data_IF_151986504877
#
_entry.id   IF_151986504877
#
_cell.length_a   1.000
_cell.length_b   1.000
_cell.length_c   1.000
_cell.angle_alpha   90.00
_cell.angle_beta   90.00
_cell.angle_gamma   90.00
#
_symmetry.space_group_name_H-M   'P 1'
#
loop_
_entity.id
_entity.type
_entity.pdbx_description
1 polymer ?
#
# COMPACT_ATOMS: atom_id res chain seq x y z
N UNK A 1 6.41 -3.49 -32.07
CA UNK A 1 5.61 -2.43 -32.85
C UNK A 1 4.96 -2.31 -30.85
N UNK A 2 5.05 -0.64 -30.69
CA UNK A 2 4.79 -0.25 -29.52
C UNK A 2 3.00 0.23 -29.11
N UNK A 3 2.25 -0.66 -28.28
CA UNK A 3 1.14 -1.20 -28.03
C UNK A 3 0.88 -0.01 -26.74
N UNK A 4 -0.44 1.07 -27.12
CA UNK A 4 -1.02 1.75 -26.06
C UNK A 4 -1.89 1.33 -25.32
N UNK A 5 -2.55 1.12 -23.98
CA UNK A 5 -3.48 0.43 -23.76
C UNK A 5 -3.62 1.14 -22.43
N UNK A 6 -5.00 0.98 -21.84
CA UNK A 6 -5.64 1.99 -20.66
C UNK A 6 -6.27 0.51 -19.79
N UNK A 7 -5.83 1.02 -18.37
CA UNK A 7 -6.10 -0.28 -17.52
C UNK A 7 -6.52 0.00 -16.17
N UNK A 8 -7.46 -0.24 -15.72
CA UNK A 8 -7.85 0.17 -14.61
C UNK A 8 -7.44 0.37 -13.14
N UNK A 9 -6.83 1.62 -12.80
CA UNK A 9 -6.10 1.59 -11.25
C UNK A 9 -6.71 1.62 -10.29
N UNK A 10 -6.70 0.68 -8.65
CA UNK A 10 -7.25 1.04 -7.92
C UNK A 10 -7.17 2.07 -6.99
N UNK A 11 -8.39 2.52 -6.67
CA UNK A 11 -8.82 4.08 -5.82
C UNK A 11 -7.48 3.80 -4.32
N UNK A 12 -6.68 5.07 -4.15
CA UNK A 12 -6.16 5.09 -3.03
C UNK A 12 -7.16 4.96 -1.82
N UNK A 13 -7.59 4.03 -1.28
CA UNK A 13 -8.41 3.01 -0.01
C UNK A 13 -9.45 2.11 -0.52
N UNK A 14 -9.21 1.35 0.28
CA UNK A 14 -10.26 0.84 0.86
C UNK A 14 -11.52 -0.24 0.11
N UNK A 15 -11.13 -1.98 0.80
CA UNK A 15 -12.14 -2.60 1.17
C UNK A 15 -12.79 -3.47 -0.01
N UNK A 16 -12.79 -4.57 -0.36
CA UNK A 16 -13.25 -5.23 -1.39
C UNK A 16 -14.76 -4.86 -1.93
N UNK A 17 -14.43 -4.68 -3.08
CA UNK A 17 -15.59 -4.71 -4.01
C UNK A 17 -16.08 -3.21 -4.77
N UNK A 18 -15.32 -2.30 -4.70
CA UNK A 18 -15.22 -1.04 -5.65
C UNK A 18 -14.64 -0.72 -6.44
N UNK A 19 -14.92 -0.26 -8.15
CA UNK A 19 -14.73 -0.33 -8.75
C UNK A 19 -13.96 1.00 -9.31
N UNK A 20 -12.93 1.27 -9.99
CA UNK A 20 -12.86 2.60 -10.18
C UNK A 20 -13.08 3.06 -10.95
N UNK A 21 -13.27 4.74 -11.84
CA UNK A 21 -12.57 5.11 -12.97
C UNK A 21 -11.24 5.70 -13.37
N UNK A 22 -10.45 5.68 -12.34
CA UNK A 22 -8.88 6.14 -13.07
C UNK A 22 -8.69 5.06 -13.30
N UNK A 23 -7.97 5.20 -14.50
CA UNK A 23 -7.59 4.63 -15.44
C UNK A 23 -5.70 5.01 -15.83
N UNK A 24 -4.45 3.97 -15.67
CA UNK A 24 -3.26 4.91 -16.28
C UNK A 24 -3.19 3.88 -17.29
N UNK A 25 -2.52 5.25 -18.48
CA UNK A 25 -1.74 4.90 -19.51
C UNK A 25 -0.98 3.90 -19.71
N UNK A 26 -0.97 2.42 -20.38
CA UNK A 26 0.61 2.47 -20.42
C UNK A 26 1.16 2.18 -21.95
N UNK A 27 2.62 1.53 -21.86
CA UNK A 27 3.03 1.07 -23.36
C UNK A 27 3.38 0.06 -23.18
N UNK A 28 3.32 -1.10 -23.73
CA UNK A 28 3.98 -2.02 -24.42
C UNK A 28 4.89 -2.31 -25.00
N UNK A 29 6.10 -2.05 -24.91
CA UNK A 29 7.23 -2.42 -26.41
C UNK A 29 7.99 -3.65 -26.03
N UNK A 30 7.39 -5.09 -25.73
CA UNK A 30 7.86 -6.30 -25.46
C UNK A 30 7.68 -7.15 -26.57
N UNK A 31 7.77 -8.12 -26.32
CA UNK A 31 7.40 -9.43 -27.61
C UNK A 31 6.16 -9.76 -27.81
N UNK A 32 5.90 -10.46 -29.22
CA UNK A 32 4.78 -10.31 -29.69
C UNK A 32 3.87 -11.71 -29.20
N UNK A 33 4.85 -12.47 -28.59
CA UNK A 33 4.42 -13.82 -27.78
C UNK A 33 4.79 -13.96 -26.81
N UNK A 34 4.15 -14.18 -25.75
CA UNK A 34 4.83 -14.77 -24.33
C UNK A 34 4.26 -16.06 -23.88
N UNK A 35 5.01 -16.98 -23.30
CA UNK A 35 4.61 -18.67 -22.34
C UNK A 35 4.89 -17.98 -20.73
N UNK A 36 3.54 -18.10 -20.33
CA UNK A 36 3.96 -18.41 -18.68
C UNK A 36 3.70 -19.57 -18.01
N UNK A 37 4.81 -20.20 -17.59
CA UNK A 37 4.79 -21.09 -16.47
C UNK A 37 4.41 -21.23 -15.23
N UNK A 38 3.19 -21.88 -14.82
CA UNK A 38 2.38 -21.70 -13.78
C UNK A 38 1.98 -22.94 -13.22
N UNK A 39 2.00 -22.94 -11.71
CA UNK A 39 1.71 -23.46 -10.77
C UNK A 39 0.14 -24.30 -10.45
N UNK A 40 0.07 -25.23 -9.91
CA UNK A 40 -1.39 -25.38 -9.75
C UNK A 40 -2.67 -24.52 -9.11
N UNK A 41 -1.47 -23.95 -7.88
CA UNK A 41 -2.03 -22.53 -7.60
C UNK A 41 -3.10 -21.15 -8.24
N UNK A 42 -2.19 -21.08 -9.87
CA UNK A 42 -2.14 -20.59 -10.53
C UNK A 42 -1.24 -19.55 -10.10
N UNK A 43 0.15 -19.71 -9.65
CA UNK A 43 0.87 -18.49 -9.38
C UNK A 43 1.90 -18.85 -11.13
N UNK A 44 2.14 -17.55 -10.93
CA UNK A 44 3.46 -17.78 -12.10
C UNK A 44 4.90 -17.73 -11.64
N UNK A 45 5.06 -18.99 -12.03
CA UNK A 45 6.54 -19.70 -11.72
C UNK A 45 8.25 -18.99 -12.59
N UNK A 46 7.68 -19.52 -13.82
CA UNK A 46 8.42 -19.27 -15.04
C UNK A 46 7.82 -17.89 -16.18
N UNK A 47 8.69 -17.25 -16.99
CA UNK A 47 8.15 -16.56 -18.10
C UNK A 47 9.36 -16.92 -19.16
N UNK A 48 8.46 -17.34 -20.28
CA UNK A 48 9.44 -17.66 -21.53
C UNK A 48 10.13 -19.05 -21.04
N UNK A 49 9.76 -19.93 -20.32
CA UNK A 49 10.37 -21.32 -20.13
C UNK A 49 10.98 -21.82 -21.41
N UNK A 50 11.86 -22.57 -21.30
CA UNK A 50 12.62 -23.24 -22.53
C UNK A 50 11.53 -24.69 -22.56
N UNK A 51 11.19 -24.42 -23.94
CA UNK A 51 10.42 -25.29 -24.77
C UNK A 51 10.83 -27.22 -24.22
N UNK A 52 12.21 -27.46 -24.14
CA UNK A 52 12.85 -28.37 -23.99
C UNK A 52 12.24 -29.14 -22.85
N UNK A 53 12.58 -28.40 -21.55
CA UNK A 53 12.02 -28.87 -20.22
C UNK A 53 10.90 -28.52 -19.58
N UNK A 54 9.80 -30.17 -19.75
CA UNK A 54 8.63 -29.84 -19.49
C UNK A 54 8.17 -30.69 -18.36
N UNK A 55 8.21 -29.70 -16.94
CA UNK A 55 7.61 -30.06 -15.69
C UNK A 55 6.22 -30.54 -16.11
N UNK A 56 5.82 -32.13 -15.86
CA UNK A 56 4.26 -32.35 -16.00
C UNK A 56 3.72 -31.79 -14.82
N UNK A 57 3.79 -31.12 -13.61
CA UNK A 57 3.33 -30.46 -12.74
C UNK A 57 2.85 -28.99 -12.81
N UNK A 58 2.68 -28.45 -14.03
CA UNK A 58 3.26 -26.97 -14.14
C UNK A 58 2.41 -26.77 -15.55
N UNK A 59 2.12 -26.03 -15.41
CA UNK A 59 0.32 -25.38 -16.78
C UNK A 59 1.71 -24.40 -17.52
N UNK A 60 1.16 -24.45 -18.72
CA UNK A 60 2.02 -23.29 -19.94
C UNK A 60 0.77 -22.60 -20.49
N UNK A 61 0.56 -21.61 -20.24
CA UNK A 61 -0.72 -20.46 -20.86
C UNK A 61 0.43 -19.27 -21.67
N UNK A 62 0.30 -19.74 -23.10
CA UNK A 62 0.33 -18.82 -24.60
C UNK A 62 -0.18 -17.33 -24.11
N UNK A 63 0.27 -16.20 -24.17
CA UNK A 63 -0.34 -14.69 -24.38
C UNK A 63 0.37 -14.02 -25.81
N UNK A 64 -0.55 -13.51 -26.35
CA UNK A 64 -0.12 -12.63 -27.56
C UNK A 64 -0.82 -11.41 -27.72
N UNK A 65 0.14 -10.54 -26.82
CA UNK A 65 0.03 -8.94 -26.69
C UNK A 65 -0.38 -8.38 -27.99
N UNK A 66 0.50 -8.63 -28.72
CA UNK A 66 0.33 -8.10 -29.89
C UNK A 66 -1.05 -7.96 -31.03
N UNK A 67 -1.62 -8.90 -30.53
CA UNK A 67 -2.85 -9.63 -31.40
C UNK A 67 -4.02 -9.65 -30.55
N UNK A 68 -3.95 -9.72 -29.00
CA UNK A 68 -4.92 -10.06 -28.16
C UNK A 68 -4.60 -8.57 -27.38
N UNK A 69 -5.91 -7.50 -27.04
CA UNK A 69 -5.88 -6.22 -26.29
C UNK A 69 -6.01 -6.79 -24.75
N UNK A 70 -6.75 -8.16 -24.18
CA UNK A 70 -6.90 -8.68 -23.09
C UNK A 70 -5.54 -9.24 -22.45
N UNK A 71 -4.64 -9.33 -23.46
CA UNK A 71 -2.94 -9.54 -22.81
C UNK A 71 -2.11 -8.94 -22.78
N UNK A 72 -2.70 -7.43 -23.20
CA UNK A 72 -1.75 -6.37 -22.88
C UNK A 72 -1.23 -6.30 -21.46
N UNK A 73 -2.55 -6.23 -21.14
CA UNK A 73 -1.72 -5.91 -19.09
C UNK A 73 -1.17 -7.15 -18.69
N UNK A 74 -1.30 -8.22 -19.13
CA UNK A 74 -0.46 -9.61 -18.32
C UNK A 74 1.14 -9.60 -18.99
N UNK A 75 1.22 -8.81 -20.39
CA UNK A 75 2.46 -9.02 -20.84
C UNK A 75 3.29 -7.72 -20.09
N UNK A 76 2.51 -6.49 -20.60
CA UNK A 76 3.05 -5.44 -19.40
C UNK A 76 3.44 -5.49 -18.17
N UNK A 77 2.72 -6.71 -16.92
CA UNK A 77 2.86 -7.15 -15.72
C UNK A 77 4.39 -7.35 -15.71
N UNK A 78 4.68 -7.87 -16.11
CA UNK A 78 6.17 -8.31 -16.54
C UNK A 78 7.27 -8.15 -17.51
N UNK A 79 6.94 -6.48 -17.78
CA UNK A 79 7.52 -5.83 -19.10
C UNK A 79 9.01 -5.29 -18.73
N UNK A 80 9.43 -5.62 -17.22
CA UNK A 80 11.18 -5.28 -17.01
C UNK A 80 12.06 -6.74 -17.43
N UNK A 81 11.27 -7.73 -17.77
CA UNK A 81 12.01 -8.84 -17.52
C UNK A 81 12.60 -9.39 -19.05
N UNK A 82 12.04 -8.06 -19.97
CA UNK A 82 12.15 -8.23 -21.74
C UNK A 82 12.75 -6.91 -22.32
N UNK A 83 13.40 -6.01 -21.29
CA UNK A 83 13.74 -5.04 -21.75
C UNK A 83 15.21 -5.30 -21.30
N UNK A 84 16.04 -4.52 -22.75
CA UNK A 84 17.37 -5.42 -22.84
C UNK A 84 18.54 -4.97 -21.94
N UNK A 85 19.41 -5.88 -21.44
CA UNK A 85 20.18 -5.89 -20.45
C UNK A 85 21.23 -5.57 -20.69
N UNK A 86 21.67 -4.76 -21.77
CA UNK A 86 22.72 -3.64 -22.10
C UNK A 86 22.99 -2.12 -21.79
N UNK A 87 23.39 -1.86 -20.51
CA UNK A 87 23.41 -0.43 -20.39
C UNK A 87 23.79 0.21 -21.85
N UNK A 88 23.26 1.07 -22.96
CA UNK A 88 23.48 1.60 -23.34
C UNK A 88 23.78 2.81 -23.19
N UNK A 89 24.78 3.86 -23.41
CA UNK A 89 25.51 4.99 -22.67
C UNK A 89 24.55 5.99 -22.80
N UNK A 90 23.60 5.91 -23.71
CA UNK A 90 22.35 6.81 -24.08
C UNK A 90 21.09 6.19 -23.16
N UNK A 91 20.44 5.18 -23.03
CA UNK A 91 19.43 4.36 -22.67
C UNK A 91 20.06 4.15 -20.91
N UNK A 92 20.12 5.23 -20.33
CA UNK A 92 20.00 5.42 -18.60
C UNK A 92 18.91 4.75 -17.94
N UNK A 93 17.78 5.42 -18.95
CA UNK A 93 15.94 5.23 -18.61
C UNK A 93 15.52 3.65 -18.74
N UNK A 94 15.95 2.55 -18.97
CA UNK A 94 15.71 1.33 -19.33
C UNK A 94 15.19 0.54 -18.44
N UNK A 95 16.11 0.54 -16.62
CA UNK A 95 15.53 -0.45 -15.78
C UNK A 95 14.52 0.05 -14.78
N UNK A 96 14.56 1.77 -14.52
CA UNK A 96 13.79 1.91 -13.67
C UNK A 96 12.48 2.71 -13.93
N UNK A 97 11.41 2.99 -13.22
CA UNK A 97 9.74 3.49 -13.56
C UNK A 97 10.69 4.35 -13.02
N UNK A 98 10.26 5.34 -13.61
CA UNK A 98 10.15 6.96 -13.55
C UNK A 98 9.01 7.25 -12.86
N UNK A 99 8.63 7.63 -11.88
CA UNK A 99 7.67 7.75 -11.36
C UNK A 99 7.77 9.45 -11.18
N UNK A 100 6.45 10.20 -11.65
CA UNK A 100 5.66 11.07 -11.91
C UNK A 100 4.97 11.16 -10.53
N UNK A 101 5.27 12.58 -9.82
CA UNK A 101 4.68 12.78 -8.55
C UNK A 101 4.05 14.08 -8.82
N UNK A 102 2.65 14.11 -7.72
CA UNK A 102 1.90 15.41 -8.03
C UNK A 102 1.80 15.65 -6.23
N UNK A 103 1.59 17.16 -6.36
CA UNK A 103 1.76 18.07 -4.92
C UNK A 103 0.44 17.82 -4.61
N UNK A 104 0.20 17.01 -3.24
CA UNK A 104 -1.17 16.71 -2.64
C UNK A 104 -1.08 17.52 -1.23
N UNK A 105 -1.73 19.07 -1.28
CA UNK A 105 -1.77 19.69 0.19
C UNK A 105 -2.28 18.84 1.39
N UNK A 106 -2.30 19.11 2.42
CA UNK A 106 -2.92 18.06 3.63
C UNK A 106 -3.27 19.61 4.38
N UNK A 107 -4.32 19.04 5.30
CA UNK A 107 -5.12 19.97 6.32
C UNK A 107 -3.65 20.57 7.50
N UNK A 108 -3.04 19.28 7.77
CA UNK A 108 -1.64 19.52 8.65
C UNK A 108 -1.02 20.52 8.15
N UNK A 109 -0.54 20.84 6.85
CA UNK A 109 -0.04 22.00 6.30
C UNK A 109 1.58 20.74 5.65
N UNK A 110 1.57 19.60 5.59
CA UNK A 110 2.39 18.65 4.61
C UNK A 110 1.71 18.70 3.50
N UNK A 111 3.10 18.34 2.44
CA UNK A 111 2.76 18.11 0.89
C UNK A 111 2.87 16.28 0.79
N UNK A 112 1.87 16.29 0.40
CA UNK A 112 1.88 14.64 -0.28
C UNK A 112 2.51 14.36 -1.46
N UNK A 113 3.48 13.92 -2.29
CA UNK A 113 3.80 13.46 -3.53
C UNK A 113 2.64 11.95 -3.90
N UNK A 114 2.14 12.56 -4.49
CA UNK A 114 1.11 11.08 -4.83
C UNK A 114 2.23 10.34 -6.54
N UNK A 115 2.38 9.74 -6.58
CA UNK A 115 2.43 8.60 -7.86
C UNK A 115 1.53 8.65 -8.83
N UNK A 116 1.47 9.40 -9.82
CA UNK A 116 0.82 9.47 -10.96
C UNK A 116 0.65 8.78 -11.61
N UNK A 117 2.18 7.99 -12.40
CA UNK A 117 1.96 7.01 -13.08
C UNK A 117 2.32 5.30 -12.87
N UNK A 118 1.64 4.73 -11.44
CA UNK A 118 1.81 4.17 -11.15
C UNK A 118 2.10 2.85 -11.85
N UNK A 119 3.02 1.66 -11.49
CA UNK A 119 2.84 0.36 -12.50
C UNK A 119 1.46 -0.41 -12.57
N UNK A 120 1.37 -1.32 -13.44
CA UNK A 120 -0.03 -2.95 -12.48
C UNK A 120 0.99 -3.37 -11.47
N UNK A 121 2.18 -3.66 -11.45
CA UNK A 121 2.46 -4.34 -10.57
C UNK A 121 2.65 -4.08 -8.96
N UNK A 122 2.79 -2.69 -8.79
CA UNK A 122 2.88 -1.82 -7.86
C UNK A 122 1.40 -1.98 -6.98
N UNK A 123 0.51 -2.11 -7.91
CA UNK A 123 -1.47 -2.01 -7.59
C UNK A 123 -1.40 -3.38 -7.15
N UNK A 124 -1.21 -4.20 -8.47
CA UNK A 124 -2.17 -5.42 -8.51
C UNK A 124 -0.96 -6.87 -8.00
N UNK A 125 -1.25 -8.12 -8.00
CA UNK A 125 -0.91 -9.33 -7.78
C UNK A 125 -1.34 -10.01 -8.99
N UNK A 126 -1.09 -10.59 -10.05
CA UNK A 126 -1.65 -11.22 -11.39
C UNK A 126 -1.40 -12.72 -10.67
N UNK A 127 -2.49 -13.58 -11.37
CA UNK A 127 -2.43 -14.69 -10.87
C UNK A 127 -3.18 -15.66 -11.83
N UNK A 128 -3.41 -16.53 -12.29
CA UNK A 128 -4.46 -17.43 -13.41
C UNK A 128 -5.33 -18.28 -12.44
N UNK A 129 -6.80 -18.10 -12.66
CA UNK A 129 -7.62 -18.57 -11.87
C UNK A 129 -8.16 -20.34 -12.70
N UNK A 130 -8.14 -21.06 -12.78
CA UNK A 130 -8.28 -22.42 -13.49
C UNK A 130 -10.32 -22.26 -13.61
N UNK A 131 -10.51 -21.98 -12.32
CA UNK A 131 -11.81 -21.70 -12.14
C UNK A 131 -12.99 -20.89 -12.95
N UNK A 132 -12.24 -19.75 -12.92
CA UNK A 132 -12.77 -18.60 -14.15
C UNK A 132 -13.58 -18.80 -15.21
N UNK A 133 -14.48 -18.97 -15.21
CA UNK A 133 -15.73 -19.35 -16.66
C UNK A 133 -15.57 -18.01 -17.70
N UNK A 134 -14.73 -18.01 -18.62
CA UNK A 134 -15.23 -17.42 -19.72
C UNK A 134 -16.48 -16.62 -20.30
N UNK A 135 -17.86 -17.25 -19.78
CA UNK A 135 -19.03 -17.57 -20.06
C UNK A 135 -19.31 -18.04 -20.85
N UNK A 136 -18.65 -19.60 -21.45
CA UNK A 136 -19.22 -20.14 -21.74
C UNK A 136 -18.74 -21.59 -21.77
N UNK A 137 -19.64 -22.25 -20.74
CA UNK A 137 -19.87 -23.55 -20.24
C UNK A 137 -18.69 -24.59 -20.04
N UNK A 138 -17.96 -24.36 -19.88
CA UNK A 138 -16.42 -24.90 -20.00
C UNK A 138 -15.26 -24.10 -18.88
N UNK A 139 -14.87 -24.62 -17.87
CA UNK A 139 -13.69 -24.04 -17.20
C UNK A 139 -12.22 -23.72 -17.82
N UNK A 140 -12.20 -22.82 -18.43
CA UNK A 140 -11.09 -22.54 -19.49
C UNK A 140 -10.00 -21.82 -18.98
N UNK A 141 -10.40 -21.37 -17.97
CA UNK A 141 -9.74 -20.71 -16.92
C UNK A 141 -9.39 -19.13 -16.93
N UNK A 142 -8.53 -18.26 -16.98
CA UNK A 142 -8.56 -16.91 -16.81
C UNK A 142 -7.20 -15.69 -15.80
N UNK A 143 -6.60 -14.93 -16.83
CA UNK A 143 -6.05 -14.08 -16.10
C UNK A 143 -6.96 -13.23 -14.84
N UNK A 144 -6.38 -13.38 -13.62
CA UNK A 144 -6.66 -12.59 -12.58
C UNK A 144 -5.76 -11.00 -11.90
N UNK A 145 -6.09 -10.22 -11.94
CA UNK A 145 -5.45 -9.12 -11.46
C UNK A 145 -5.81 -9.13 -10.15
N UNK A 146 -5.21 -9.58 -8.73
CA UNK A 146 -5.77 -9.46 -7.48
C UNK A 146 -4.96 -8.12 -6.84
N UNK A 147 -5.89 -6.95 -6.39
CA UNK A 147 -5.18 -5.87 -5.70
C UNK A 147 -4.59 -6.09 -4.62
N UNK A 148 -3.39 -5.73 -4.33
CA UNK A 148 -3.08 -5.91 -3.22
C UNK A 148 -3.39 -4.93 -2.37
N UNK A 149 -4.06 -5.30 -1.14
CA UNK A 149 -4.41 -4.33 0.00
C UNK A 149 -3.32 -4.08 0.80
N UNK A 150 -3.03 -2.71 1.24
CA UNK A 150 -2.11 -2.17 1.82
C UNK A 150 -2.41 -1.20 3.05
N UNK A 151 -2.05 -1.29 4.56
CA UNK A 151 -2.14 -0.76 5.52
C UNK A 151 -1.95 0.42 5.22
N UNK A 152 -2.66 1.00 5.75
CA UNK A 152 -2.40 2.87 5.88
C UNK A 152 -1.57 3.06 7.07
N UNK A 153 -1.00 3.72 7.44
CA UNK A 153 -0.54 3.81 8.78
C UNK A 153 0.40 5.55 8.69
N UNK A 154 0.18 6.11 9.55
CA UNK A 154 0.64 7.13 10.12
C UNK A 154 0.94 6.77 11.43
N UNK A 155 2.21 7.02 11.88
CA UNK A 155 3.15 7.01 13.47
C UNK A 155 2.89 7.31 14.14
N UNK A 156 2.25 9.21 14.21
CA UNK A 156 1.93 10.20 14.54
C UNK A 156 0.25 10.08 14.98
N UNK A 157 -0.27 9.58 14.08
CA UNK A 157 -1.94 9.47 14.72
C UNK A 157 -1.25 8.43 15.21
N UNK A 158 -1.07 7.06 15.11
CA UNK A 158 -1.27 5.93 15.96
C UNK A 158 -0.77 6.00 17.68
N UNK A 159 0.74 6.58 17.42
CA UNK A 159 1.08 7.41 19.19
C UNK A 159 0.07 8.20 19.85
N UNK A 160 -0.62 9.19 18.38
CA UNK A 160 -1.04 10.30 19.61
C UNK A 160 -2.90 9.32 20.05
N UNK A 161 -3.21 8.29 19.20
CA UNK A 161 -4.16 7.31 19.25
C UNK A 161 -3.83 6.19 20.86
N UNK A 162 -2.63 5.64 20.52
CA UNK A 162 -2.31 5.15 21.40
C UNK A 162 -2.13 5.78 23.31
N UNK A 163 -1.58 6.98 23.34
CA UNK A 163 -1.19 7.76 24.66
C UNK A 163 -2.37 8.24 25.26
N UNK A 164 -3.16 8.72 23.70
CA UNK A 164 -5.18 9.38 24.47
C UNK A 164 -5.49 8.10 24.97
N UNK A 165 -5.63 6.90 24.57
CA UNK A 165 -6.00 5.33 25.20
C UNK A 165 -5.45 4.98 26.82
N UNK A 166 -3.83 5.22 26.67
CA UNK A 166 -3.01 4.35 27.55
C UNK A 166 -3.93 5.40 28.84
N UNK A 167 -3.78 6.95 28.85
CA UNK A 167 -4.07 7.70 29.50
C UNK A 167 -5.60 7.56 29.93
N UNK A 168 -6.55 7.34 29.26
CA UNK A 168 -7.62 6.91 29.80
C UNK A 168 -8.03 5.55 30.73
N UNK A 169 -7.27 4.73 30.07
CA UNK A 169 -7.26 3.41 31.14
C UNK A 169 -6.98 3.59 31.94
N UNK A 170 -5.99 4.85 32.17
CA UNK A 170 -4.93 4.62 33.72
C UNK A 170 -6.80 5.47 34.19
N UNK A 171 -6.39 6.01 33.84
CA UNK A 171 -7.86 7.33 35.03
C UNK A 171 -8.75 6.87 35.07
N UNK A 172 -9.85 6.43 34.10
CA UNK A 172 -11.04 6.04 34.45
C UNK A 172 -11.25 5.33 36.13
N UNK A 173 -10.32 4.49 35.90
CA UNK A 173 -10.30 3.52 37.72
C UNK A 173 -9.40 3.98 38.85
N UNK A 174 -9.20 5.52 38.59
CA UNK A 174 -8.99 6.68 39.89
C UNK A 174 -9.67 7.29 40.21
N UNK A 175 -9.38 7.39 41.45
CA UNK A 175 -10.38 8.88 42.11
C UNK A 175 -9.32 9.79 42.33
N UNK A 176 -9.14 10.87 40.83
CA UNK A 176 -8.48 12.03 40.57
C UNK A 176 -9.12 13.23 41.00
N UNK A 177 -8.12 13.71 41.25
CA UNK A 177 -8.68 15.50 41.38
C UNK A 177 -9.07 16.36 40.14
N UNK A 178 -9.89 17.01 41.08
CA UNK A 178 -10.96 17.27 39.65
C UNK A 178 -10.05 18.10 38.69
N UNK A 179 -8.77 19.07 39.30
CA UNK A 179 -8.05 19.45 38.13
C UNK A 179 -7.84 18.69 37.45
N UNK A 180 -6.94 17.44 38.15
CA UNK A 180 -6.08 16.35 37.26
C UNK A 180 -6.99 16.13 36.34
N UNK A 181 -8.17 15.37 36.44
CA UNK A 181 -9.79 15.33 35.14
C UNK A 181 -10.06 15.94 34.22
N UNK A 182 -10.07 17.29 34.94
CA UNK A 182 -9.99 18.58 33.55
C UNK A 182 -8.65 18.25 33.01
N UNK A 183 -7.39 18.41 33.17
CA UNK A 183 -5.98 17.92 32.30
C UNK A 183 -6.14 16.99 31.59
N UNK A 184 -6.99 15.73 31.99
CA UNK A 184 -6.81 14.48 31.30
C UNK A 184 -7.51 14.55 30.27
N UNK A 185 -8.79 15.55 29.72
CA UNK A 185 -10.05 15.36 29.83
C UNK A 185 -9.32 16.43 28.12
N UNK A 186 -8.29 17.59 28.84
CA UNK A 186 -7.98 18.77 27.67
C UNK A 186 -7.37 17.52 26.51
N UNK A 187 -6.30 16.78 27.53
CA UNK A 187 -5.07 16.04 26.61
C UNK A 187 -6.07 15.22 26.21
N UNK A 188 -6.61 14.52 26.36
CA UNK A 188 -7.41 13.49 25.48
C UNK A 188 -7.81 14.24 23.60
N UNK A 189 -8.17 15.44 24.40
CA UNK A 189 -9.05 16.22 23.41
C UNK A 189 -8.07 16.76 21.99
N UNK A 190 -6.95 17.27 23.00
CA UNK A 190 -5.53 17.41 22.35
C UNK A 190 -5.31 16.58 21.77
N UNK A 191 -4.93 15.15 22.05
CA UNK A 191 -4.45 14.35 21.60
C UNK A 191 -5.53 13.65 19.83
N UNK A 192 -6.67 13.42 20.53
CA UNK A 192 -7.84 13.44 18.95
C UNK A 192 -7.74 14.44 17.97
N UNK A 193 -7.34 15.58 18.17
CA UNK A 193 -7.39 16.80 17.64
C UNK A 193 -5.89 16.75 16.40
N UNK A 194 -5.19 16.36 17.35
CA UNK A 194 -3.64 15.66 16.88
C UNK A 194 -3.77 15.13 15.58
N UNK A 195 -4.39 13.98 16.18
CA UNK A 195 -4.39 12.75 15.42
C UNK A 195 -5.40 12.67 13.97
N UNK A 196 -6.74 13.65 14.43
CA UNK A 196 -7.41 14.08 13.02
C UNK A 196 -6.54 14.81 12.12
N UNK A 197 -5.95 15.82 12.15
CA UNK A 197 -5.11 16.33 12.01
C UNK A 197 -3.91 15.77 11.07
N UNK A 198 -3.57 14.64 11.65
CA UNK A 198 -2.74 13.45 10.93
C UNK A 198 -3.62 12.48 10.50
N UNK A 199 -4.06 12.16 9.30
CA UNK A 199 -4.75 11.09 9.09
C UNK A 199 -3.40 9.95 8.46
N UNK A 200 -4.31 8.52 8.27
CA UNK A 200 -3.34 7.26 8.00
C UNK A 200 -2.78 7.62 6.45
N UNK A 201 -1.78 7.74 6.03
CA UNK A 201 -1.51 7.88 5.02
C UNK A 201 -1.81 6.60 4.19
N UNK A 202 -2.23 7.00 2.56
CA UNK A 202 -2.14 6.17 1.56
C UNK A 202 -0.70 5.55 1.39
N UNK A 203 -0.47 4.10 1.08
CA UNK A 203 0.42 4.07 0.61
C UNK A 203 1.59 4.43 -0.46
N UNK A 204 0.49 4.35 -1.96
CA UNK A 204 0.90 5.03 -3.13
C UNK A 204 1.50 6.59 -3.09
N UNK A 205 0.90 7.43 -1.86
CA UNK A 205 1.87 8.51 -1.24
C UNK A 205 3.17 8.74 -0.69
N UNK A 206 4.17 9.38 -1.44
CA UNK A 206 5.33 9.89 -0.37
C UNK A 206 5.37 11.04 0.23
N UNK A 207 5.91 11.16 1.65
CA UNK A 207 5.70 12.38 2.37
C UNK A 207 7.17 13.21 1.87
N UNK A 208 6.88 14.18 1.60
CA UNK A 208 7.90 15.06 1.81
C UNK A 208 8.14 15.69 3.58
N UNK A 209 8.56 15.07 4.48
CA UNK A 209 8.48 15.52 5.68
C UNK A 209 8.83 16.60 6.25
N UNK A 210 7.84 17.21 6.83
CA UNK A 210 8.23 18.85 7.33
C UNK A 210 7.68 18.30 8.72
N UNK A 211 8.85 19.77 9.98
CA UNK A 211 8.87 19.38 11.17
C UNK A 211 7.57 19.63 11.61
N UNK A 212 6.99 18.07 12.03
CA UNK A 212 5.65 17.66 12.35
C UNK A 212 5.42 18.97 13.63
N UNK A 213 4.32 19.69 13.88
CA UNK A 213 3.79 20.14 15.22
C UNK A 213 4.59 19.63 16.24
N UNK A 214 4.47 20.06 17.46
CA UNK A 214 4.53 19.35 18.62
C UNK A 214 3.30 18.46 19.18
N UNK A 215 3.84 17.24 19.01
CA UNK A 215 2.55 16.50 20.00
C UNK A 215 2.15 16.78 21.23
N UNK A 216 0.78 16.54 21.41
CA UNK A 216 0.38 17.66 22.73
C UNK A 216 1.06 16.41 23.93
N UNK A 217 1.02 17.70 25.03
CA UNK A 217 1.79 17.03 26.23
C UNK A 217 0.71 16.94 27.71
N UNK A 218 0.82 15.79 28.43
CA UNK A 218 0.10 15.96 29.61
C UNK A 218 0.99 16.94 30.22
N UNK A 219 -0.32 17.60 31.05
CA UNK A 219 0.04 18.86 32.22
C UNK A 219 1.12 18.37 32.87
N UNK A 220 2.18 18.71 33.38
CA UNK A 220 3.30 18.64 34.20
C UNK A 220 2.42 17.97 36.06
N UNK A 221 1.66 18.86 36.29
CA UNK A 221 1.38 18.66 37.74
C UNK A 221 0.53 17.37 37.78
N UNK A 222 -0.50 17.05 36.22
CA UNK A 222 -1.49 16.54 36.39
C UNK A 222 -0.31 14.79 35.98
N UNK A 223 0.42 15.28 35.04
CA UNK A 223 1.62 13.73 34.67
C UNK A 223 1.97 13.15 36.41
N UNK A 224 2.46 14.19 37.37
CA UNK A 224 3.32 13.65 38.52
C UNK A 224 2.27 12.87 39.59
N UNK A 225 0.56 13.60 39.32
CA UNK A 225 -0.48 12.76 40.24
C UNK A 225 -0.75 10.97 39.35
N UNK A 226 -0.18 10.92 38.45
CA UNK A 226 -0.54 9.86 37.74
C UNK A 226 0.63 8.94 37.95
N UNK A 227 1.53 9.14 37.99
CA UNK A 227 3.47 8.58 37.99
C UNK A 227 2.74 8.47 39.61
N UNK A 228 2.70 9.42 40.51
CA UNK A 228 2.70 8.61 41.93
C UNK A 228 1.23 7.61 42.16
N UNK A 229 0.57 7.22 41.37
CA UNK A 229 -0.48 6.20 41.59
C UNK A 229 -0.23 5.02 41.10
N UNK A 230 0.97 5.14 39.82
CA UNK A 230 1.57 4.15 39.08
C UNK A 230 2.45 3.04 40.50
N UNK A 231 3.41 4.28 41.12
CA UNK A 231 3.78 3.65 41.52
C UNK A 231 3.83 3.04 43.54
N UNK A 232 2.10 3.57 43.97
CA UNK A 232 2.28 2.80 44.37
C UNK A 232 1.03 1.67 44.28
N UNK A 233 0.93 1.27 43.14
CA UNK A 233 0.26 0.07 42.41
C UNK A 233 1.10 -1.28 42.00
N UNK A 234 2.41 -1.23 42.02
CA UNK A 234 3.17 -2.07 41.87
C UNK A 234 2.82 -2.85 40.23
N UNK A 235 2.22 -1.43 39.44
CA UNK A 235 2.39 -1.96 37.67
C UNK A 235 3.44 -1.07 37.00
N UNK A 236 3.84 -1.71 36.14
CA UNK A 236 5.12 -2.20 35.37
C UNK A 236 5.08 -0.83 34.59
N UNK A 237 6.31 0.23 35.28
CA UNK A 237 6.38 1.23 34.32
C UNK A 237 6.38 1.26 33.05
N UNK A 238 5.41 2.36 31.87
CA UNK A 238 5.27 2.46 31.23
C UNK A 238 7.18 3.07 30.30
N UNK A 239 7.69 2.10 30.01
CA UNK A 239 9.02 2.58 29.44
C UNK A 239 9.30 3.74 28.43
N UNK A 240 9.99 4.58 28.46
CA UNK A 240 10.32 5.86 27.78
C UNK A 240 10.61 5.94 26.62
N UNK A 241 11.58 4.77 25.93
CA UNK A 241 11.46 4.42 24.90
C UNK A 241 11.52 3.40 24.03
N UNK A 242 10.11 3.48 23.47
CA UNK A 242 9.64 3.22 22.15
C UNK A 242 9.23 3.80 21.07
#
# INVERSE_FOLDING_TARGET
MKTTFNYPLPEENYVTGISTTRKGTYNYDGPDELIFEINDEGIIVDIDPDYEIFDPDKHRIVVNPKTDANDLPIAYFYQDRFLPSTPDANVQDGFFHNYTYIDEPQSNGEVYKAKENLRLSDAYTLRYDFEKSNGVGIASGGWVFDQKVREQTNIWKQRAEMRSTAVGIFTDHQALSASTHTAVNTYQAECKTFADANPLMKEWKVLNTPKVGTEPKLDADARREIESLINTENLPLLDEDI
#
